data_IF_680591125260
#
_entry.id   IF_680591125260
#
_cell.length_a   1.000
_cell.length_b   1.000
_cell.length_c   1.000
_cell.angle_alpha   90.00
_cell.angle_beta   90.00
_cell.angle_gamma   90.00
#
_symmetry.space_group_name_H-M   'P 1'
#
loop_
_entity.id
_entity.type
_entity.pdbx_description
1 polymer ?
#
# COMPACT_ATOMS: atom_id res chain seq x y z
N UNK A 1 8.85 16.23 11.61
CA UNK A 1 7.64 15.67 10.48
C UNK A 1 7.44 14.48 11.30
N UNK A 2 6.41 13.88 12.09
CA UNK A 2 6.23 12.93 12.42
C UNK A 2 5.01 11.67 11.63
N UNK A 3 5.48 10.52 11.50
CA UNK A 3 4.74 9.50 10.37
C UNK A 3 4.35 8.57 11.91
N UNK A 4 3.25 8.30 11.32
CA UNK A 4 2.52 7.27 12.33
C UNK A 4 2.39 6.38 11.06
N UNK A 5 2.43 4.85 11.41
CA UNK A 5 1.97 3.62 10.66
C UNK A 5 0.96 3.00 11.90
N UNK A 6 0.04 2.95 10.97
CA UNK A 6 -1.34 2.39 11.72
C UNK A 6 -0.63 0.47 11.73
N UNK A 7 -0.69 -0.18 12.31
CA UNK A 7 -0.45 -1.41 12.86
C UNK A 7 -1.95 -2.30 13.01
N UNK A 8 -1.83 -3.33 12.46
CA UNK A 8 -2.39 -4.77 13.60
C UNK A 8 -2.64 -4.23 14.96
N UNK A 9 -3.28 -4.57 15.75
CA UNK A 9 -3.10 -5.22 17.05
C UNK A 9 -2.75 -6.64 17.48
N UNK A 10 -2.67 -7.46 18.09
CA UNK A 10 -2.74 -8.44 18.91
C UNK A 10 -4.07 -9.49 18.12
N UNK A 11 -3.30 -10.64 17.42
CA UNK A 11 -4.31 -11.62 16.35
C UNK A 11 -4.44 -11.45 15.74
N UNK A 12 -3.80 -10.04 14.67
CA UNK A 12 -4.44 -9.48 13.67
C UNK A 12 -5.59 -8.57 13.90
N UNK A 13 -5.96 -7.89 14.86
CA UNK A 13 -6.92 -7.31 15.49
C UNK A 13 -7.05 -5.63 15.02
N UNK A 14 -7.67 -5.34 13.80
CA UNK A 14 -7.84 -4.17 12.73
C UNK A 14 -8.48 -2.88 13.80
N UNK A 15 -8.56 -3.06 14.99
CA UNK A 15 -8.70 -2.20 15.81
C UNK A 15 -8.24 -0.38 15.81
N UNK A 16 -6.72 -0.74 15.84
CA UNK A 16 -6.11 0.84 15.45
C UNK A 16 -6.41 1.21 14.36
N UNK A 17 -6.56 0.45 13.28
CA UNK A 17 -7.05 1.39 11.79
C UNK A 17 -8.33 1.61 11.71
N UNK A 18 -9.04 0.74 12.56
CA UNK A 18 -10.49 1.38 12.54
C UNK A 18 -10.66 2.74 13.49
N UNK A 19 -9.77 3.06 14.64
CA UNK A 19 -9.77 3.87 15.44
C UNK A 19 -9.10 5.30 14.54
N UNK A 20 -8.28 4.39 13.60
CA UNK A 20 -7.60 5.94 13.44
C UNK A 20 -8.86 6.35 11.40
N UNK A 21 -9.42 5.77 11.14
CA UNK A 21 -10.84 5.65 10.49
C UNK A 21 -12.03 6.37 11.18
N UNK A 22 -12.10 6.69 12.47
CA UNK A 22 -12.89 7.94 12.68
C UNK A 22 -12.53 8.49 13.62
N UNK A 23 -11.20 8.77 13.68
CA UNK A 23 -10.31 9.78 14.17
C UNK A 23 -10.83 11.42 12.92
N UNK A 24 -11.14 12.49 13.64
CA UNK A 24 -10.86 14.04 12.95
C UNK A 24 -9.92 14.39 12.30
N UNK A 25 -9.88 14.22 10.61
CA UNK A 25 -9.10 14.75 9.81
C UNK A 25 -8.03 16.03 10.23
N UNK A 26 -9.35 17.28 10.88
CA UNK A 26 -8.69 18.33 11.29
C UNK A 26 -8.04 18.70 12.41
N UNK A 27 -7.96 17.50 13.14
CA UNK A 27 -7.33 17.42 14.35
C UNK A 27 -5.30 16.86 13.44
N UNK A 28 -5.73 16.01 12.78
CA UNK A 28 -4.62 15.00 11.98
C UNK A 28 -3.81 16.33 11.10
N UNK A 29 -4.54 17.46 10.50
CA UNK A 29 -3.84 18.65 10.04
C UNK A 29 -2.72 19.66 11.21
N UNK A 30 -3.79 19.66 12.07
CA UNK A 30 -2.75 20.52 13.04
C UNK A 30 -1.91 20.54 13.63
N UNK A 31 -1.45 18.72 13.46
CA UNK A 31 -0.56 18.31 13.87
C UNK A 31 0.40 18.32 13.45
N UNK A 32 0.24 18.05 12.01
CA UNK A 32 1.04 17.61 10.40
C UNK A 32 1.44 16.04 10.78
N UNK A 33 0.62 15.46 11.35
CA UNK A 33 1.32 14.23 11.40
C UNK A 33 0.94 13.70 9.56
N UNK A 34 1.93 12.49 9.65
CA UNK A 34 1.68 11.97 8.24
C UNK A 34 1.94 10.96 8.63
N UNK A 35 0.91 10.42 7.34
CA UNK A 35 1.08 8.31 7.31
C UNK A 35 2.00 7.39 6.74
N UNK A 36 3.05 6.29 7.16
CA UNK A 36 3.14 5.24 6.47
C UNK A 36 1.96 4.08 6.43
N UNK A 37 1.89 3.96 5.04
CA UNK A 37 0.65 2.68 4.85
C UNK A 37 1.35 1.23 4.55
N UNK A 38 1.68 0.27 5.84
CA UNK A 38 1.67 -1.13 5.23
C UNK A 38 0.26 -1.78 4.57
N UNK A 39 0.55 -2.00 3.03
CA UNK A 39 -0.96 -2.29 2.62
C UNK A 39 -1.36 -3.72 3.09
N UNK A 40 -0.09 -4.68 3.69
CA UNK A 40 -0.68 -6.06 3.88
C UNK A 40 -1.28 -5.92 5.41
N UNK A 41 -1.57 -4.62 6.27
CA UNK A 41 -1.75 -4.46 7.92
C UNK A 41 -3.36 -4.25 6.89
N UNK A 42 -3.27 -3.04 6.37
CA UNK A 42 -5.24 -2.83 5.37
C UNK A 42 -6.17 -3.98 4.98
N UNK A 43 -5.07 -4.75 3.95
CA UNK A 43 -5.65 -5.80 3.42
C UNK A 43 -6.46 -6.47 4.65
N UNK A 44 -5.62 -7.35 5.08
CA UNK A 44 -6.26 -8.15 6.22
C UNK A 44 -7.26 -7.55 6.86
N UNK A 45 -7.29 -6.02 7.69
CA UNK A 45 -7.96 -5.47 8.60
C UNK A 45 -9.26 -4.92 7.68
N UNK A 46 -9.45 -4.59 6.61
CA UNK A 46 -10.22 -3.77 5.62
C UNK A 46 -11.18 -4.52 4.20
N UNK A 47 -9.95 -6.02 4.11
CA UNK A 47 -10.15 -6.84 3.02
C UNK A 47 -11.10 -6.26 1.77
N UNK A 48 -11.99 -6.00 1.20
CA UNK A 48 -12.31 -5.37 0.21
C UNK A 48 -12.26 -3.38 -0.25
N UNK A 49 -12.47 -3.15 0.94
CA UNK A 49 -12.73 -1.72 1.72
C UNK A 49 -11.50 -1.26 1.82
N UNK A 50 -10.31 -1.64 1.54
CA UNK A 50 -9.03 -0.85 1.10
C UNK A 50 -8.92 0.47 0.61
N UNK A 51 -9.56 0.79 -0.64
CA UNK A 51 -9.51 1.61 -1.06
C UNK A 51 -10.13 3.21 -0.27
N UNK A 52 -11.37 2.51 0.20
CA UNK A 52 -12.04 3.56 1.32
C UNK A 52 -11.49 3.75 2.35
N UNK A 53 -10.68 3.12 3.09
CA UNK A 53 -9.71 3.39 3.87
C UNK A 53 -8.25 4.84 3.86
N UNK A 54 -8.38 4.43 2.89
CA UNK A 54 -7.05 5.07 2.19
C UNK A 54 -7.57 6.37 1.87
N UNK A 55 -8.69 6.33 0.97
CA UNK A 55 -9.17 7.41 0.18
C UNK A 55 -9.14 9.02 1.36
N UNK A 56 -9.95 8.20 2.62
CA UNK A 56 -9.84 9.63 3.69
C UNK A 56 -7.99 10.41 3.81
N UNK A 57 -7.47 9.57 4.00
CA UNK A 57 -5.82 9.86 4.29
C UNK A 57 -4.86 10.55 3.16
N UNK A 58 -5.57 10.35 2.17
CA UNK A 58 -4.91 10.55 1.03
C UNK A 58 -4.22 11.87 0.56
N UNK A 59 -3.81 12.70 1.45
CA UNK A 59 -3.39 13.65 2.11
C UNK A 59 -2.00 13.72 3.09
N UNK A 60 -2.78 13.11 3.81
CA UNK A 60 -1.17 12.18 4.65
C UNK A 60 -0.73 11.17 4.43
N UNK A 61 -0.88 10.62 3.73
CA UNK A 61 0.34 9.17 3.20
C UNK A 61 1.24 10.07 2.67
N UNK A 62 2.20 9.25 3.12
CA UNK A 62 4.02 9.71 2.34
C UNK A 62 4.74 8.96 2.15
N UNK A 63 4.48 7.77 2.57
CA UNK A 63 5.59 6.12 3.18
C UNK A 63 4.20 4.89 2.78
N UNK A 64 4.63 4.06 2.20
CA UNK A 64 3.76 2.69 1.86
C UNK A 64 4.85 1.80 1.64
N UNK A 65 4.91 0.40 2.78
CA UNK A 65 5.46 -0.48 2.89
C UNK A 65 4.66 -1.32 1.83
N UNK A 66 5.19 -1.75 0.82
CA UNK A 66 4.81 -2.65 -0.11
C UNK A 66 4.91 -4.28 -0.33
N UNK A 67 4.37 -5.25 0.03
CA UNK A 67 4.71 -6.51 0.20
C UNK A 67 2.69 -7.36 -0.42
N UNK A 68 3.17 -8.52 -1.02
CA UNK A 68 1.42 -9.07 -0.86
C UNK A 68 1.50 -10.10 0.62
N UNK A 69 0.42 -10.28 0.61
CA UNK A 69 0.43 -11.73 2.16
C UNK A 69 -0.22 -12.76 1.67
N UNK A 70 0.44 -13.70 2.28
CA UNK A 70 0.38 -15.19 2.15
C UNK A 70 0.07 -16.14 3.21
N UNK A 71 -1.06 -16.64 3.87
CA UNK A 71 -1.28 -16.72 4.99
C UNK A 71 -0.83 -18.33 5.36
N UNK A 72 -0.15 -18.34 6.50
CA UNK A 72 0.39 -19.69 7.02
C UNK A 72 -0.54 -20.03 8.01
N UNK A 73 -1.83 -21.13 8.23
CA UNK A 73 -2.38 -21.78 9.19
C UNK A 73 -3.25 -20.86 9.68
N UNK A 74 -2.30 -20.06 10.94
CA UNK A 74 -2.79 -19.03 12.13
C UNK A 74 -2.14 -17.75 11.69
N UNK A 75 -0.96 -17.72 10.99
CA UNK A 75 -0.43 -16.55 10.67
C UNK A 75 -0.11 -16.24 9.35
N UNK A 76 0.55 -14.81 9.04
CA UNK A 76 0.79 -14.46 7.69
C UNK A 76 1.95 -13.98 7.75
N UNK A 77 2.71 -14.16 6.45
CA UNK A 77 4.56 -13.49 6.15
C UNK A 77 4.02 -12.81 4.79
N UNK A 78 4.89 -12.19 4.79
CA UNK A 78 5.34 -10.78 3.93
C UNK A 78 5.75 -11.53 2.45
N UNK A 79 4.94 -11.55 1.37
CA UNK A 79 6.04 -12.25 0.05
C UNK A 79 6.33 -10.80 -0.30
N UNK A 80 7.52 -10.48 -1.49
CA UNK A 80 7.44 -9.48 -2.17
C UNK A 80 6.34 -9.46 -3.31
N UNK A 81 5.73 -8.04 -3.61
CA UNK A 81 4.87 -7.78 -4.83
C UNK A 81 5.61 -8.20 -6.31
N UNK A 82 4.51 -9.00 -6.61
CA UNK A 82 4.99 -9.27 -8.30
C UNK A 82 3.99 -9.22 -9.50
N UNK A 83 4.05 -8.69 -10.32
CA UNK A 83 2.91 -8.85 -11.27
C UNK A 83 2.04 -10.31 -11.61
N UNK A 84 2.94 -11.52 -11.87
CA UNK A 84 2.32 -12.53 -11.37
C UNK A 84 1.02 -13.02 -10.47
N UNK A 85 1.56 -12.32 -9.18
CA UNK A 85 0.17 -12.58 -8.11
C UNK A 85 -1.13 -12.03 -8.94
N UNK A 86 -0.84 -11.00 -9.63
CA UNK A 86 -2.63 -10.10 -9.64
C UNK A 86 -3.65 -11.11 -10.91
N UNK A 87 -2.69 -12.23 -11.37
CA UNK A 87 -3.77 -13.57 -11.82
C UNK A 87 -3.53 -15.17 -11.05
N UNK A 88 -2.85 -14.56 -9.86
CA UNK A 88 -3.07 -15.97 -9.15
C UNK A 88 -4.38 -15.63 -7.86
N UNK A 89 -5.23 -16.85 -7.85
CA UNK A 89 -6.13 -16.88 -7.48
C UNK A 89 -5.89 -16.55 -5.69
N UNK A 90 -4.95 -17.39 -5.34
CA UNK A 90 -4.29 -17.47 -4.02
C UNK A 90 -3.26 -16.14 -3.84
N UNK A 91 -3.67 -14.57 -4.08
CA UNK A 91 -2.78 -13.71 -4.31
C UNK A 91 -3.53 -12.62 -3.75
N UNK A 92 -2.99 -11.64 -3.06
CA UNK A 92 -4.25 -10.47 -3.14
C UNK A 92 -3.66 -9.52 -4.18
N UNK A 93 -4.38 -9.01 -5.03
CA UNK A 93 -4.47 -8.17 -6.37
C UNK A 93 -4.56 -7.01 -5.89
N UNK A 94 -2.83 -6.65 -5.82
CA UNK A 94 -2.19 -5.12 -5.30
C UNK A 94 -2.45 -3.73 -6.57
N UNK A 95 -2.61 -4.02 -7.10
CA UNK A 95 -2.54 -2.98 -8.30
C UNK A 95 -3.45 -1.78 -8.44
N UNK A 96 -4.07 -1.96 -8.01
CA UNK A 96 -5.05 -0.64 -7.81
C UNK A 96 -4.82 -0.34 -6.92
N UNK A 97 -4.41 -0.65 -5.55
CA UNK A 97 -3.75 0.01 -3.96
C UNK A 97 -2.36 0.80 -4.41
N UNK A 98 -1.36 0.09 -5.21
CA UNK A 98 -0.56 0.85 -5.57
C UNK A 98 -0.76 1.96 -6.53
N UNK A 99 -1.92 1.68 -7.63
CA UNK A 99 -2.02 3.09 -8.43
C UNK A 99 -2.83 4.21 -7.63
N UNK A 100 -3.60 3.81 -6.60
CA UNK A 100 -3.91 5.13 -5.97
C UNK A 100 -3.12 5.15 -4.57
N UNK A 101 -1.79 4.94 -4.06
CA UNK A 101 -0.93 5.51 -3.29
C UNK A 101 0.23 6.41 -4.40
N UNK A 102 0.31 5.80 -5.63
CA UNK A 102 1.04 6.53 -6.72
C UNK A 102 0.74 7.91 -6.86
N UNK A 103 -0.65 8.24 -7.21
CA UNK A 103 -1.65 9.63 -7.03
C UNK A 103 -1.62 9.88 -5.70
N UNK A 104 -0.99 9.65 -4.27
CA UNK A 104 -0.76 10.65 -3.31
C UNK A 104 0.26 11.26 -3.61
N UNK A 105 0.88 12.49 -2.62
CA UNK A 105 1.66 13.22 -2.89
C UNK A 105 2.56 12.88 -2.27
N UNK A 106 3.98 13.03 -2.81
CA UNK A 106 5.47 12.49 -2.64
C UNK A 106 5.22 11.41 -1.75
N UNK A 107 4.75 10.27 -1.78
CA UNK A 107 4.97 9.22 -1.61
C UNK A 107 5.83 8.02 -1.67
N UNK A 108 7.00 7.96 -0.63
CA UNK A 108 8.03 6.80 -0.79
C UNK A 108 7.26 5.03 -0.57
N UNK A 109 7.83 4.53 -1.42
CA UNK A 109 7.17 3.00 -1.57
C UNK A 109 8.57 2.50 -0.84
N UNK A 110 8.40 1.70 0.08
CA UNK A 110 9.46 0.58 0.67
C UNK A 110 9.06 -0.52 0.54
N UNK A 111 9.98 -1.24 -0.58
CA UNK A 111 9.87 -2.86 -0.45
C UNK A 111 10.07 -3.93 0.67
N UNK A 112 8.95 -4.49 1.14
CA UNK A 112 9.44 -5.30 2.49
C UNK A 112 9.12 -6.93 1.74
N UNK A 113 9.80 -7.51 2.79
CA UNK A 113 9.41 -9.31 2.51
C UNK A 113 9.76 -9.84 3.76
N UNK A 114 9.30 -10.76 4.29
CA UNK A 114 9.90 -11.67 5.99
C UNK A 114 10.95 -12.38 4.78
N UNK A 115 12.61 -12.73 5.21
CA UNK A 115 13.39 -13.30 4.91
C UNK A 115 13.37 -14.73 4.82
N UNK A 116 12.54 -15.38 4.86
CA UNK A 116 11.88 -16.72 5.30
C UNK A 116 11.50 -17.31 4.39
N UNK A 117 10.73 -16.10 3.15
CA UNK A 117 10.29 -16.38 1.71
C UNK A 117 11.33 -16.87 0.73
N UNK A 118 12.44 -16.34 1.27
CA UNK A 118 14.11 -16.32 0.46
C UNK A 118 13.40 -16.39 -1.45
N UNK A 119 13.07 -15.25 -1.56
CA UNK A 119 13.01 -15.27 -2.92
C UNK A 119 14.12 -14.66 -3.58
N UNK A 120 13.81 -15.42 -5.19
CA UNK A 120 15.17 -15.17 -5.70
C UNK A 120 15.31 -13.40 -5.76
N UNK A 121 16.55 -12.57 -6.56
CA UNK A 121 16.61 -11.66 -6.45
C UNK A 121 16.07 -11.40 -7.86
N UNK A 122 15.95 -12.06 -8.53
CA UNK A 122 15.66 -11.83 -10.14
C UNK A 122 13.92 -11.32 -10.10
N UNK A 123 13.33 -12.04 -8.97
CA UNK A 123 11.99 -12.51 -8.63
C UNK A 123 11.78 -10.52 -8.35
N UNK A 124 12.41 -10.07 -6.51
CA UNK A 124 12.18 -8.92 -6.51
C UNK A 124 12.27 -7.62 -7.52
N UNK A 125 13.29 -7.68 -8.81
CA UNK A 125 13.89 -7.01 -9.62
C UNK A 125 12.74 -7.00 -10.34
N UNK A 126 11.88 -8.44 -10.70
CA UNK A 126 10.46 -8.26 -11.79
C UNK A 126 9.56 -7.16 -11.30
N UNK A 127 9.37 -7.51 -9.43
CA UNK A 127 7.86 -7.30 -8.55
C UNK A 127 8.84 -5.55 -8.68
N UNK A 128 9.69 -5.00 -8.56
CA UNK A 128 10.20 -3.48 -7.96
C UNK A 128 9.99 -2.78 -9.87
N UNK A 129 10.40 -3.73 -10.70
CA UNK A 129 10.33 -3.09 -12.21
C UNK A 129 8.99 -2.99 -12.53
N UNK A 130 8.38 -3.61 -12.24
CA UNK A 130 6.33 -3.42 -12.11
C UNK A 130 5.64 -2.80 -11.51
N UNK A 131 6.31 -2.41 -10.21
CA UNK A 131 5.37 -1.42 -9.62
C UNK A 131 6.32 0.03 -10.18
N UNK A 132 7.65 0.07 -10.45
CA UNK A 132 8.07 1.37 -11.44
C UNK A 132 7.18 1.51 -12.81
N UNK A 133 6.52 0.81 -13.50
CA UNK A 133 5.86 0.95 -14.60
C UNK A 133 4.61 1.55 -14.58
N UNK A 134 3.63 0.97 -13.07
CA UNK A 134 2.69 1.45 -12.83
C UNK A 134 2.50 2.78 -12.26
N UNK A 135 3.48 3.28 -11.19
CA UNK A 135 3.99 4.79 -11.32
C UNK A 135 4.24 5.54 -12.64
N UNK A 136 4.82 5.29 -13.19
CA UNK A 136 5.42 6.00 -14.48
C UNK A 136 4.17 5.88 -15.02
N UNK A 137 2.86 5.10 -15.40
CA UNK A 137 1.87 5.08 -16.06
C UNK A 137 0.76 6.24 -15.88
N UNK A 138 0.62 6.22 -14.14
CA UNK A 138 -0.38 7.18 -13.71
C UNK A 138 0.22 8.41 -14.27
N UNK A 139 1.91 8.76 -14.36
CA UNK A 139 1.89 10.46 -15.03
C UNK A 139 1.45 10.54 -16.04
N UNK A 140 1.29 9.87 -17.36
CA UNK A 140 0.55 9.64 -18.36
C UNK A 140 -0.68 9.87 -18.60
N UNK A 141 -1.48 9.68 -17.88
CA UNK A 141 -3.44 9.50 -17.90
C UNK A 141 -3.32 11.23 -16.83
N UNK A 142 -2.45 11.51 -16.06
CA UNK A 142 -2.22 13.18 -15.88
C UNK A 142 -2.93 13.61 -17.15
N UNK A 143 -2.12 13.72 -18.39
CA UNK A 143 -1.52 14.56 -18.98
C UNK A 143 -2.99 15.00 -20.03
N UNK A 144 -4.10 15.78 -19.96
CA UNK A 144 -5.12 15.85 -21.26
C UNK A 144 -4.43 16.54 -22.06
N UNK A 145 -4.91 16.31 -23.40
CA UNK A 145 -4.33 16.91 -24.76
C UNK A 145 -3.48 17.69 -24.97
N UNK A 146 -2.25 18.07 -25.39
CA UNK A 146 -1.64 18.66 -26.13
C UNK A 146 -1.97 18.62 -27.41
N UNK A 147 -3.30 18.28 -28.00
CA UNK A 147 -3.04 18.57 -29.71
C UNK A 147 -2.26 19.85 -29.90
N UNK A 148 -1.79 20.23 -30.95
CA UNK A 148 -1.02 21.46 -30.91
C UNK A 148 -2.19 21.88 -32.44
N UNK A 149 -2.34 23.25 -31.85
CA UNK A 149 -2.26 24.66 -33.03
C UNK A 149 -0.64 24.87 -33.42
#
# INVERSE_FOLDING_TARGET
MLVCEPKLGLNKSSAGINYLQRFPIDIWKKYNIKLCIDIGDYIIATSDRVLDYLEKWKEFIVEAHLHNIYYEEQDYIWTPVHPSQENDEKSHKVEEIIKFLAQCKDVTFIFEHTPETNPSREYVEEGIGWVGKIISNDFYDLGGSCNGI
#
